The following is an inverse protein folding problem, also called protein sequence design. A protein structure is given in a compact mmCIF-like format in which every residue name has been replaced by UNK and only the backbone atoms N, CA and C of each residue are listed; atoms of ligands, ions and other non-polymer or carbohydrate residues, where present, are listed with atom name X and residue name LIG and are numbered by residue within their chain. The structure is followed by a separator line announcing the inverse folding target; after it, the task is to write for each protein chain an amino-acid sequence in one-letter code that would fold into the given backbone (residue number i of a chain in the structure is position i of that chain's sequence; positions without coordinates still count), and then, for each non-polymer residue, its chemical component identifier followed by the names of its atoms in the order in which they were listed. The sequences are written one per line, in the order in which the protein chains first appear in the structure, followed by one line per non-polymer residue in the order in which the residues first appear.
data_IF_652091221551
#
_entry.id   IF_652091221551
#
_cell.length_a   1.000
_cell.length_b   1.000
_cell.length_c   1.000
_cell.angle_alpha   90.00
_cell.angle_beta   90.00
_cell.angle_gamma   90.00
#
_symmetry.space_group_name_H-M   'P 1'
#
loop_
_entity.id
_entity.type
_entity.pdbx_description
1 polymer ?
#
# COMPACT_ATOMS: atom_id res chain seq x y z
N UNK A 1 -28.66 -43.61 -3.84
CA UNK A 1 -28.79 -42.43 -4.09
C UNK A 1 -27.80 -41.54 -3.33
N UNK A 2 -26.65 -41.22 -4.04
CA UNK A 2 -25.74 -40.19 -3.54
C UNK A 2 -26.50 -39.15 -2.48
N UNK A 3 -26.33 -38.60 -1.47
CA UNK A 3 -26.13 -37.64 -0.74
C UNK A 3 -25.09 -36.49 -1.16
N UNK A 4 -25.52 -35.43 -2.32
CA UNK A 4 -24.87 -34.60 -2.33
C UNK A 4 -25.00 -33.13 -1.14
N UNK A 5 -23.97 -33.85 -0.56
CA UNK A 5 -24.16 -32.43 0.78
C UNK A 5 -23.13 -30.96 -0.32
N UNK A 6 -24.27 -30.14 -0.88
CA UNK A 6 -23.34 -29.23 -1.45
C UNK A 6 -22.30 -28.71 -0.30
N UNK A 7 -21.07 -29.23 -0.57
CA UNK A 7 -20.09 -28.69 -0.56
C UNK A 7 -20.08 -26.74 -0.17
N UNK A 8 -20.36 -25.98 0.03
CA UNK A 8 -20.28 -24.91 0.03
C UNK A 8 -19.20 -24.39 0.89
N UNK A 9 -17.86 -24.76 0.69
CA UNK A 9 -16.78 -24.32 0.76
C UNK A 9 -17.06 -22.59 0.88
N UNK A 10 -16.97 -21.76 2.18
CA UNK A 10 -17.14 -20.57 2.57
C UNK A 10 -15.77 -20.12 1.39
N UNK A 11 -16.08 -18.97 0.31
CA UNK A 11 -15.14 -18.99 0.00
C UNK A 11 -14.14 -17.54 0.75
N UNK A 12 -13.25 -16.82 0.48
CA UNK A 12 -13.06 -15.53 1.39
C UNK A 12 -13.60 -14.51 0.68
N UNK A 13 -14.48 -13.72 1.55
CA UNK A 13 -14.80 -12.39 0.69
C UNK A 13 -14.10 -11.05 2.39
N UNK A 14 -13.57 -10.57 1.32
CA UNK A 14 -13.16 -9.27 1.39
C UNK A 14 -13.60 -7.71 0.98
N UNK A 15 -15.36 -7.65 1.17
CA UNK A 15 -16.00 -6.65 0.25
C UNK A 15 -14.81 -5.22 0.52
N UNK A 16 -15.11 -5.09 1.18
CA UNK A 16 -14.36 -3.64 1.48
C UNK A 16 -12.61 -3.90 0.69
N UNK A 17 -12.18 -4.74 0.84
CA UNK A 17 -10.35 -4.67 -0.09
C UNK A 17 -10.73 -5.03 -1.30
N UNK A 18 -12.13 -5.59 -1.69
CA UNK A 18 -12.44 -5.32 -3.15
C UNK A 18 -12.40 -4.40 -4.07
N UNK A 19 -13.69 -3.52 -2.99
CA UNK A 19 -14.01 -2.35 -3.43
C UNK A 19 -12.77 -1.27 -3.66
N UNK A 20 -11.63 -1.13 -2.64
CA UNK A 20 -10.61 -0.63 -2.66
C UNK A 20 -9.78 -0.46 -3.86
N UNK A 21 -9.74 -2.09 -4.42
CA UNK A 21 -8.84 -2.71 -5.34
C UNK A 21 -9.77 -2.41 -6.61
N UNK A 22 -10.79 -2.11 -6.66
CA UNK A 22 -11.90 -1.74 -7.74
C UNK A 22 -11.72 -0.44 -7.72
N UNK A 23 -11.46 0.48 -7.15
CA UNK A 23 -11.26 1.87 -6.94
C UNK A 23 -10.02 2.10 -7.70
N UNK A 24 -9.29 1.29 -7.21
CA UNK A 24 -7.29 2.00 -7.51
C UNK A 24 -7.54 1.65 -9.16
N UNK A 25 -8.81 0.36 -9.76
CA UNK A 25 -8.41 0.37 -11.03
C UNK A 25 -9.50 0.97 -12.07
N UNK A 26 -10.20 1.74 -11.44
CA UNK A 26 -11.06 2.55 -12.17
C UNK A 26 -11.05 4.04 -12.27
N UNK A 27 -10.77 3.96 -10.70
CA UNK A 27 -10.77 5.66 -10.39
C UNK A 27 -8.98 6.22 -10.39
N UNK A 28 -8.35 5.32 -10.38
CA UNK A 28 -7.15 5.63 -10.59
C UNK A 28 -5.98 6.26 -8.95
N UNK A 29 -6.36 6.73 -8.02
CA UNK A 29 -5.81 7.33 -7.00
C UNK A 29 -6.09 7.41 -5.06
N UNK A 30 -5.11 7.30 -4.89
CA UNK A 30 -4.86 7.64 -3.24
C UNK A 30 -5.57 8.86 -3.06
N UNK A 31 -5.19 10.10 -4.09
CA UNK A 31 -5.11 11.39 -3.64
C UNK A 31 -5.51 12.26 -4.66
N UNK A 32 -6.80 12.65 -4.88
CA UNK A 32 -7.54 13.22 -6.07
C UNK A 32 -8.01 14.77 -5.23
N UNK A 33 -8.11 15.96 -6.21
CA UNK A 33 -8.86 17.03 -5.50
C UNK A 33 -8.15 17.54 -4.11
N UNK A 34 -6.65 17.50 -4.40
CA UNK A 34 -5.72 17.86 -2.96
C UNK A 34 -6.23 17.32 -1.61
N UNK A 35 -6.89 16.08 -1.93
CA UNK A 35 -6.89 15.58 -0.70
C UNK A 35 -7.02 14.15 -0.58
N UNK A 36 -7.01 13.08 0.47
CA UNK A 36 -6.99 11.50 0.17
C UNK A 36 -8.25 11.41 -0.34
N UNK A 37 -8.77 9.98 -0.91
CA UNK A 37 -9.20 9.55 -1.26
C UNK A 37 -10.43 8.87 -0.09
N UNK A 38 -11.20 9.34 0.23
CA UNK A 38 -12.20 9.57 1.16
C UNK A 38 -12.61 7.97 1.45
N UNK A 39 -13.32 7.59 -0.04
CA UNK A 39 -14.38 6.48 0.33
C UNK A 39 -12.92 5.55 0.43
N UNK A 40 -11.65 5.27 0.19
CA UNK A 40 -10.51 4.40 0.29
C UNK A 40 -10.49 4.21 2.14
N UNK A 41 -9.99 5.62 2.40
CA UNK A 41 -10.25 5.72 4.09
C UNK A 41 -11.05 5.08 4.90
N UNK A 42 -12.50 5.12 3.84
CA UNK A 42 -13.50 4.85 5.59
C UNK A 42 -14.14 3.29 5.42
N UNK A 43 -12.93 2.36 4.08
CA UNK A 43 -12.92 1.56 4.11
C UNK A 43 -11.72 0.72 4.77
N UNK A 44 -10.71 1.08 4.43
CA UNK A 44 -9.48 0.43 5.05
C UNK A 44 -9.43 -0.24 6.24
N UNK A 45 -10.39 0.20 7.51
CA UNK A 45 -9.86 -0.17 8.95
C UNK A 45 -10.59 -1.86 8.35
N UNK A 46 -11.92 -1.61 8.06
CA UNK A 46 -12.97 -2.84 7.43
C UNK A 46 -12.49 -4.06 6.86
N UNK A 47 -11.13 -3.34 5.57
CA UNK A 47 -10.77 -4.27 4.89
C UNK A 47 -9.92 -4.91 5.40
N UNK A 48 -8.94 -4.07 6.24
CA UNK A 48 -8.08 -4.38 7.72
C UNK A 48 -8.72 -5.88 8.31
N UNK A 49 -9.41 -5.35 8.98
CA UNK A 49 -10.65 -6.40 10.04
C UNK A 49 -10.72 -8.13 9.48
N UNK A 50 -11.38 -7.51 7.94
CA UNK A 50 -11.89 -8.58 7.29
C UNK A 50 -10.59 -9.68 7.01
N UNK A 51 -9.24 -9.27 7.20
CA UNK A 51 -8.26 -10.07 6.58
C UNK A 51 -8.54 -11.22 7.69
N UNK A 52 -9.21 -10.52 9.47
CA UNK A 52 -9.14 -11.76 10.55
C UNK A 52 -7.65 -12.24 10.73
N UNK A 53 -7.72 -13.23 11.13
CA UNK A 53 -6.09 -14.56 11.25
C UNK A 53 -5.46 -14.89 10.07
N UNK A 54 -6.34 -14.71 9.02
CA UNK A 54 -5.85 -15.37 7.78
C UNK A 54 -4.52 -14.69 7.01
N UNK A 55 -4.30 -13.40 7.33
CA UNK A 55 -3.31 -12.83 6.91
C UNK A 55 -2.65 -12.24 8.47
N UNK A 56 -0.92 -12.35 8.60
CA UNK A 56 -0.72 -12.08 9.87
C UNK A 56 -0.03 -10.70 9.92
N UNK A 57 -0.32 -10.28 10.83
CA UNK A 57 0.58 -8.77 10.68
C UNK A 57 1.94 -8.79 10.36
N UNK A 58 2.88 -10.27 11.03
CA UNK A 58 4.40 -10.49 10.47
C UNK A 58 4.15 -10.00 9.22
N UNK A 59 3.64 -11.17 8.62
CA UNK A 59 4.16 -11.07 7.01
C UNK A 59 3.66 -9.84 6.28
N UNK A 60 2.73 -9.12 6.78
CA UNK A 60 2.30 -7.50 6.21
C UNK A 60 3.38 -6.24 7.11
N UNK A 61 4.36 -6.91 7.96
CA UNK A 61 5.18 -6.12 8.74
C UNK A 61 6.69 -5.91 7.84
N UNK A 62 7.03 -6.87 6.90
CA UNK A 62 7.95 -7.16 6.42
C UNK A 62 7.63 -5.90 4.99
N UNK A 63 6.83 -6.08 4.39
CA UNK A 63 6.32 -4.88 3.15
C UNK A 63 6.36 -3.93 3.89
N UNK A 64 5.24 -3.39 4.86
CA UNK A 64 5.52 -1.79 5.64
C UNK A 64 6.73 -1.66 6.04
N UNK A 65 7.45 -2.28 6.50
CA UNK A 65 9.13 -2.10 6.73
C UNK A 65 9.83 -1.34 5.12
N UNK A 66 9.57 -2.22 4.21
CA UNK A 66 10.60 -1.70 3.51
C UNK A 66 9.84 -0.68 2.73
N UNK A 67 8.15 -0.77 2.61
CA UNK A 67 7.88 1.05 2.23
C UNK A 67 8.14 2.02 3.37
N UNK A 68 8.41 1.94 3.94
CA UNK A 68 8.84 3.08 5.61
C UNK A 68 10.77 3.11 5.27
N UNK A 69 11.22 2.05 4.45
CA UNK A 69 12.84 2.36 4.08
C UNK A 69 12.71 3.49 2.74
N UNK A 70 11.96 3.51 2.00
CA UNK A 70 11.80 3.82 1.08
C UNK A 70 11.40 5.40 0.79
N UNK A 71 10.54 5.72 2.26
CA UNK A 71 9.98 6.87 2.70
C UNK A 71 11.02 6.90 2.94
N UNK A 72 11.97 6.66 4.16
CA UNK A 72 13.32 7.24 4.99
C UNK A 72 13.78 8.04 3.84
N UNK A 73 14.44 6.91 2.35
CA UNK A 73 15.67 7.52 1.60
C UNK A 73 14.74 8.64 0.61
N UNK A 74 13.78 8.73 0.58
CA UNK A 74 12.55 9.85 -0.12
C UNK A 74 13.34 11.34 1.07
N UNK A 75 13.08 11.15 2.48
CA UNK A 75 12.94 11.85 3.14
C UNK A 75 14.34 12.56 2.88
N UNK A 76 15.44 12.04 3.18
CA UNK A 76 16.76 11.87 3.19
C UNK A 76 17.36 12.89 2.12
N UNK A 77 16.99 11.90 1.10
CA UNK A 77 17.05 13.05 -0.18
C UNK A 77 16.34 14.45 -0.48
N UNK A 78 15.35 15.03 -0.09
CA UNK A 78 14.64 15.72 0.12
C UNK A 78 15.71 17.01 1.11
N UNK A 79 15.65 16.15 2.02
CA UNK A 79 17.17 17.21 3.23
C UNK A 79 18.04 17.67 2.46
N UNK A 80 18.89 16.87 1.76
CA UNK A 80 20.15 17.01 0.82
C UNK A 80 19.72 17.85 -0.45
N UNK A 81 18.77 17.60 -1.24
CA UNK A 81 18.57 18.28 -2.28
C UNK A 81 17.76 19.90 -1.97
N UNK A 82 17.03 20.07 -1.05
CA UNK A 82 16.60 21.15 -1.09
C UNK A 82 17.27 21.48 0.50
N UNK A 83 18.01 22.45 -0.19
CA UNK A 83 19.18 23.11 0.77
C UNK A 83 18.59 24.71 0.95
N UNK A 84 18.28 25.12 1.93
CA UNK A 84 17.55 26.24 2.00
C UNK A 84 18.29 27.17 1.58
N UNK A 85 19.89 27.43 1.81
CA UNK A 85 20.91 28.54 1.94
C UNK A 85 20.62 29.22 -0.06
N UNK A 86 20.35 27.99 -0.98
CA UNK A 86 20.25 28.07 -2.05
C UNK A 86 19.64 29.17 -2.86
N UNK A 87 18.26 29.57 -2.41
CA UNK A 87 17.36 30.76 -2.60
C UNK A 87 17.99 31.89 -2.54
N UNK A 88 18.75 32.42 -3.24
CA UNK A 88 19.23 34.01 -2.44
C UNK A 88 18.13 34.77 -2.48
N UNK A 89 18.30 35.86 -1.24
CA UNK A 89 18.05 36.49 -0.81
C UNK A 89 16.94 37.66 -1.47
N UNK A 90 16.43 37.77 -2.84
CA UNK A 90 15.62 38.38 -3.37
C UNK A 90 14.31 37.70 -3.94
N UNK A 91 14.03 36.47 -3.58
CA UNK A 91 12.85 35.62 -4.31
C UNK A 91 12.09 35.82 -3.31
N UNK A 92 10.08 36.07 -4.41
CA UNK A 92 9.02 36.44 -3.41
C UNK A 92 8.90 34.55 -3.25
N UNK A 93 7.77 34.43 -2.14
CA UNK A 93 7.52 33.73 -1.13
C UNK A 93 6.75 32.73 -2.40
N UNK A 94 6.41 33.10 -3.19
CA UNK A 94 5.44 32.11 -4.44
C UNK A 94 7.08 31.69 -5.10
N UNK A 95 7.77 32.18 -5.59
CA UNK A 95 8.83 31.64 -6.57
C UNK A 95 9.73 29.94 -5.73
N UNK A 96 9.80 30.95 -4.12
CA UNK A 96 10.35 29.85 -3.32
C UNK A 96 9.89 28.57 -3.10
N UNK A 97 8.15 28.82 -3.34
CA UNK A 97 7.82 27.21 -2.83
C UNK A 97 7.79 26.69 -4.45
N UNK A 98 7.39 27.15 -5.96
CA UNK A 98 7.33 26.39 -7.13
C UNK A 98 8.67 25.94 -6.85
N UNK A 99 9.76 26.59 -6.83
CA UNK A 99 11.23 26.16 -7.07
C UNK A 99 11.42 24.31 -5.91
N UNK A 100 10.62 24.49 -4.21
CA UNK A 100 11.06 23.65 -3.55
C UNK A 100 10.09 22.48 -4.09
N UNK A 101 8.79 22.83 -4.94
CA UNK A 101 7.95 21.66 -5.02
C UNK A 101 8.54 21.47 -6.45
N UNK A 102 8.81 21.68 -7.18
CA UNK A 102 9.29 21.05 -8.61
C UNK A 102 10.65 19.95 -7.73
N UNK A 103 11.90 20.73 -7.13
CA UNK A 103 12.84 19.86 -6.76
C UNK A 103 12.13 18.53 -6.11
N UNK A 104 11.12 18.57 -5.06
CA UNK A 104 10.72 17.42 -4.68
C UNK A 104 10.10 16.19 -5.25
N UNK A 105 9.53 17.05 -6.85
CA UNK A 105 9.19 15.82 -7.63
C UNK A 105 10.18 15.33 -8.56
N UNK A 106 11.37 15.95 -8.78
CA UNK A 106 12.63 15.37 -9.57
C UNK A 106 13.03 14.39 -8.66
N UNK A 107 12.83 14.76 -7.07
CA UNK A 107 13.62 13.68 -6.02
C UNK A 107 12.91 12.81 -6.00
N UNK A 108 11.29 12.73 -6.02
CA UNK A 108 10.44 11.47 -6.11
C UNK A 108 10.49 10.86 -7.54
N UNK A 109 11.05 11.39 -8.48
CA UNK A 109 10.97 10.68 -10.06
C UNK A 109 12.00 9.70 -9.97
N UNK A 110 13.09 10.42 -9.29
CA UNK A 110 14.66 9.48 -9.30
C UNK A 110 14.11 8.00 -8.40
N UNK A 111 13.15 8.22 -7.03
CA UNK A 111 12.72 7.06 -6.32
C UNK A 111 11.28 6.21 -6.54
N UNK A 112 11.05 6.96 -7.55
CA UNK A 112 9.28 6.16 -8.16
C UNK A 112 10.06 4.82 -8.67
N UNK A 113 11.10 4.73 -9.03
CA UNK A 113 11.19 3.24 -9.65
C UNK A 113 11.51 2.18 -8.72
N UNK A 114 12.38 2.55 -7.72
CA UNK A 114 12.42 1.44 -6.20
C UNK A 114 11.18 0.76 -6.08
N UNK A 115 9.98 2.36 -6.03
CA UNK A 115 8.46 2.20 -5.39
C UNK A 115 7.64 1.15 -6.42
N UNK A 116 8.08 1.28 -7.44
CA UNK A 116 7.60 0.18 -8.92
C UNK A 116 8.66 -1.55 -8.71
N UNK A 117 9.79 -1.29 -8.42
CA UNK A 117 10.39 -2.80 -8.11
C UNK A 117 9.65 -3.34 -6.93
N UNK A 118 8.92 -2.42 -6.23
CA UNK A 118 8.32 -3.35 -4.54
C UNK A 118 7.15 -4.65 -5.11
N UNK A 119 6.68 -4.27 -6.52
CA UNK A 119 6.05 -5.41 -7.08
C UNK A 119 6.66 -6.68 -7.11
N UNK A 120 7.86 -6.85 -7.92
CA UNK A 120 8.31 -8.18 -7.20
C UNK A 120 8.60 -8.68 -6.23
N UNK A 121 8.47 -7.89 -5.12
CA UNK A 121 9.11 -8.39 -3.65
C UNK A 121 7.93 -8.54 -3.10
N UNK A 122 6.72 -7.86 -3.46
CA UNK A 122 5.54 -8.07 -2.47
C UNK A 122 5.14 -9.53 -3.49
N UNK A 123 5.13 -9.80 -4.52
CA UNK A 123 5.03 -11.38 -5.03
C UNK A 123 6.08 -12.55 -4.59
N UNK A 124 7.27 -12.37 -4.63
CA UNK A 124 8.07 -13.23 -3.79
C UNK A 124 7.32 -13.10 -1.98
N UNK A 125 7.57 -12.22 -1.78
CA UNK A 125 7.06 -12.63 -0.10
C UNK A 125 6.02 -13.39 0.43
N UNK A 126 4.75 -12.69 -0.68
CA UNK A 126 3.00 -13.29 -0.31
C UNK A 126 3.73 -15.00 -1.33
N UNK A 127 4.01 -15.08 -1.84
CA UNK A 127 4.35 -16.39 -3.15
C UNK A 127 4.56 -17.22 -1.73
N UNK A 128 5.30 -16.96 -1.40
CA UNK A 128 6.49 -17.77 -0.55
C UNK A 128 5.62 -18.33 0.97
N UNK A 129 4.72 -17.14 1.23
CA UNK A 129 3.50 -17.20 2.50
C UNK A 129 2.67 -18.40 2.10
N UNK A 130 2.13 -18.52 0.88
CA UNK A 130 1.27 -19.13 0.02
C UNK A 130 1.65 -20.50 0.04
N UNK A 131 2.76 -20.67 -0.35
CA UNK A 131 3.46 -22.13 -0.52
C UNK A 131 4.14 -22.78 0.58
N UNK A 132 4.22 -21.96 1.45
CA UNK A 132 4.27 -22.45 3.03
C UNK A 132 3.23 -22.98 3.80
N UNK A 133 1.65 -22.28 3.21
CA UNK A 133 0.66 -22.97 3.45
C UNK A 133 0.14 -24.29 3.38
N UNK A 134 -0.43 -25.30 4.30
CA UNK A 134 -1.12 -26.44 4.22
C UNK A 134 -1.87 -26.22 3.17
N UNK A 135 -2.29 -27.97 1.76
CA UNK A 135 -2.91 -27.42 0.69
C UNK A 135 -4.39 -27.19 0.72
N UNK A 136 -4.99 -27.80 2.35
CA UNK A 136 -6.09 -27.95 3.06
C UNK A 136 -6.44 -26.16 3.38
N UNK A 137 -5.20 -25.12 3.37
CA UNK A 137 -5.37 -24.17 3.85
C UNK A 137 -6.22 -22.96 2.83
N UNK A 138 -7.22 -23.10 2.07
CA UNK A 138 -7.53 -22.63 0.76
C UNK A 138 -8.15 -21.05 0.79
N UNK A 139 -8.91 -20.98 2.12
CA UNK A 139 -9.39 -19.30 2.50
C UNK A 139 -8.01 -18.44 2.70
N UNK A 140 -6.91 -19.04 3.74
CA UNK A 140 -5.90 -17.85 4.16
C UNK A 140 -4.96 -17.85 2.28
N UNK A 141 -4.81 -19.06 1.44
CA UNK A 141 -4.10 -18.54 0.22
C UNK A 141 -5.42 -17.67 -0.56
N UNK A 142 -6.36 -17.64 -0.57
CA UNK A 142 -7.07 -16.35 -1.08
C UNK A 142 -7.00 -15.07 -0.65
N UNK A 143 -7.05 -15.30 0.74
CA UNK A 143 -7.11 -14.10 1.60
C UNK A 143 -5.54 -12.99 1.38
N UNK A 144 -4.32 -13.86 1.05
CA UNK A 144 -3.24 -13.78 0.58
C UNK A 144 -2.94 -13.20 -0.74
N UNK A 145 -3.89 -13.95 -1.50
CA UNK A 145 -4.17 -13.48 -3.27
C UNK A 145 -4.30 -12.23 -3.31
N UNK A 146 -5.47 -11.43 -2.46
CA UNK A 146 -5.96 -10.29 -1.82
C UNK A 146 -5.46 -9.24 -1.67
N UNK A 147 -4.67 -9.69 -0.66
CA UNK A 147 -3.46 -9.06 -0.36
C UNK A 147 -2.65 -8.46 -1.52
N UNK A 148 -1.92 -9.58 -2.18
CA UNK A 148 -1.06 -8.94 -3.21
C UNK A 148 -1.87 -8.02 -4.36
N UNK A 149 -3.07 -8.92 -4.33
CA UNK A 149 -3.82 -7.71 -5.53
C UNK A 149 -3.57 -5.95 -5.34
N UNK A 150 -4.57 -5.76 -3.98
CA UNK A 150 -4.45 -4.55 -3.57
C UNK A 150 -2.90 -3.96 -3.45
N UNK A 151 -1.85 -4.63 -3.21
CA UNK A 151 -0.63 -4.14 -3.50
C UNK A 151 -0.18 -4.00 -4.97
N UNK A 152 -0.18 -4.80 -5.75
CA UNK A 152 0.00 -4.61 -7.42
C UNK A 152 -0.99 -3.30 -7.53
N UNK A 153 -2.55 -3.24 -7.33
CA UNK A 153 -3.01 -1.59 -7.88
C UNK A 153 -2.39 -0.84 -6.92
N UNK A 154 -1.71 -1.02 -5.67
CA UNK A 154 -1.67 0.49 -5.43
C UNK A 154 0.02 1.08 -5.54
N UNK A 155 0.55 0.18 -6.10
CA UNK A 155 1.57 0.27 -7.10
C UNK A 155 1.74 0.70 -7.75
N UNK A 156 0.35 0.03 -9.02
CA UNK A 156 0.16 0.85 -10.38
C UNK A 156 -0.17 2.15 -10.47
N UNK A 157 -1.00 2.83 -9.26
CA UNK A 157 -1.65 4.13 -9.05
C UNK A 157 -0.43 5.56 -9.14
N UNK A 158 0.80 4.84 -8.10
CA UNK A 158 1.62 6.04 -7.41
C UNK A 158 2.28 6.72 -8.63
N UNK A 159 1.87 7.71 -8.93
CA UNK A 159 2.73 8.35 -10.19
C UNK A 159 3.45 9.64 -9.47
N UNK A 160 2.65 9.97 -8.30
CA UNK A 160 3.30 11.47 -7.96
C UNK A 160 3.92 11.29 -6.33
N UNK A 161 4.64 12.44 -5.89
CA UNK A 161 4.96 11.97 -4.14
C UNK A 161 3.72 12.09 -3.84
N UNK A 162 2.65 12.94 -4.24
CA UNK A 162 1.68 13.44 -2.87
C UNK A 162 0.38 11.62 -2.48
N UNK A 163 0.43 10.74 -3.69
CA UNK A 163 -0.03 9.60 -3.84
C UNK A 163 1.11 8.57 -3.01
N UNK A 164 2.03 8.75 -3.39
CA UNK A 164 3.27 7.66 -2.53
C UNK A 164 2.78 8.21 -0.80
N UNK A 165 2.66 8.83 -0.12
CA UNK A 165 2.38 8.87 0.70
C UNK A 165 1.10 8.87 1.20
N UNK A 166 -0.54 9.52 0.09
CA UNK A 166 -1.41 8.74 0.62
C UNK A 166 -1.43 7.15 0.96
N UNK A 167 -0.78 6.70 0.22
CA UNK A 167 -0.65 5.21 0.17
C UNK A 167 -0.22 4.90 1.43
N UNK A 168 0.76 5.54 2.23
CA UNK A 168 1.92 5.09 2.61
C UNK A 168 0.58 5.11 4.24
N UNK A 169 0.12 6.26 4.26
CA UNK A 169 -1.12 6.36 5.79
C UNK A 169 -2.06 5.24 5.16
N UNK A 170 -2.86 5.09 4.28
CA UNK A 170 -3.54 4.19 3.95
C UNK A 170 -3.22 2.98 4.57
N UNK A 171 -1.99 2.80 4.09
CA UNK A 171 -1.66 1.44 4.53
C UNK A 171 -0.82 1.36 6.02
N UNK A 172 -0.44 1.91 6.49
CA UNK A 172 -0.30 2.09 8.11
C UNK A 172 -1.13 1.96 8.92
N UNK A 173 -2.26 2.67 8.47
CA UNK A 173 -3.89 2.49 9.27
C UNK A 173 -4.11 0.65 9.04
N UNK A 174 -4.29 0.34 7.55
CA UNK A 174 -4.22 -1.39 7.60
C UNK A 174 -3.50 -1.78 8.36
N UNK A 175 -2.15 -1.68 8.48
CA UNK A 175 -1.17 -2.43 9.19
C UNK A 175 -1.51 -2.69 10.70
N UNK A 176 -2.23 -1.14 11.15
CA UNK A 176 -2.61 -1.18 12.69
C UNK A 176 -3.58 -1.81 13.24
N UNK A 177 -4.79 -1.61 12.27
CA UNK A 177 -5.93 -2.51 12.28
C UNK A 177 -6.02 -4.09 11.91
N UNK A 178 -4.80 -5.12 11.36
CA UNK A 178 -4.70 -6.38 11.54
C UNK A 178 -4.52 -6.77 12.40
N UNK A 179 -5.41 -7.89 12.56
CA UNK A 179 -5.39 -8.26 14.16
C UNK A 179 -4.00 -9.15 14.36
N UNK A 180 -3.36 -8.80 15.49
CA UNK A 180 -2.48 -9.61 16.07
C UNK A 180 -2.67 -11.14 16.30
N UNK A 181 -2.12 -11.60 15.37
CA UNK A 181 -2.22 -13.06 14.95
C UNK A 181 -2.04 -14.15 16.69
N UNK A 182 -2.87 -14.59 17.18
CA UNK A 182 -2.93 -15.26 18.33
C UNK A 182 -1.12 -16.00 19.11
N UNK A 183 -0.89 -15.48 20.22
CA UNK A 183 0.25 -16.38 20.58
C UNK A 183 -0.27 -17.91 20.92
N UNK A 184 0.13 -18.61 20.09
CA UNK A 184 -0.07 -19.97 20.68
C UNK A 184 1.40 -20.17 21.10
#
# INVERSE_FOLDING_TARGET
MSNFKNDTRKEYKNQNLDDIIQILKENNSFYYDNKMNIVIVNKIEYAAKGFGRKVTRTSVRNIYNAFKDIEMQLNQKYINEININTFAENEFIDGIKMEMDKKKEEVFNEVKPIIKLMKGKIHYLIGRKIEGLNKKAKTEKSAYQHLQSFFEQSIAVIDESKEFEAFLKVFECMYGYLEKGSKN
#
